data_IF_108112376970
#
_entry.id   IF_108112376970
#
_cell.length_a   1.000
_cell.length_b   1.000
_cell.length_c   1.000
_cell.angle_alpha   90.00
_cell.angle_beta   90.00
_cell.angle_gamma   90.00
#
_symmetry.space_group_name_H-M   'P 1'
#
loop_
_entity.id
_entity.type
_entity.pdbx_description
1 polymer ?
#
# COMPACT_ATOMS: atom_id res chain seq x y z
N UNK A 1 -10.32 -2.80 1.25
CA UNK A 1 -11.00 -3.56 3.28
C UNK A 1 -10.38 -4.00 3.74
N UNK A 2 -9.24 -4.47 3.45
CA UNK A 2 -8.09 -5.76 3.87
C UNK A 2 -7.17 -5.01 4.53
N UNK A 3 -6.36 -4.03 3.28
CA UNK A 3 -5.33 -3.30 3.63
C UNK A 3 -5.75 -2.01 5.16
N UNK A 4 -6.92 -1.71 4.49
CA UNK A 4 -8.10 -0.76 5.75
C UNK A 4 -7.42 -1.19 6.68
N UNK A 5 -7.83 -2.57 7.42
CA UNK A 5 -8.44 -3.27 8.64
C UNK A 5 -6.88 -3.55 8.99
N UNK A 6 -5.63 -3.83 8.32
CA UNK A 6 -4.55 -3.58 8.82
C UNK A 6 -3.97 -2.53 9.82
N UNK A 7 -4.42 -1.14 9.50
CA UNK A 7 -4.21 -0.27 10.56
C UNK A 7 -4.73 -0.38 11.74
N UNK A 8 -5.51 -1.36 12.24
CA UNK A 8 -6.37 -1.71 13.68
C UNK A 8 -5.01 -2.44 14.06
N UNK A 9 -3.91 -3.31 13.51
CA UNK A 9 -2.99 -4.11 14.18
C UNK A 9 -2.12 -3.55 14.72
N UNK A 10 -1.85 -2.33 14.33
CA UNK A 10 -0.44 -1.83 15.28
C UNK A 10 -1.55 -0.80 15.87
N UNK A 11 -2.14 -0.24 16.16
CA UNK A 11 -3.30 0.24 17.62
C UNK A 11 -2.51 -0.55 18.65
N UNK A 12 -1.82 0.38 19.53
CA UNK A 12 -1.73 0.33 20.89
C UNK A 12 -3.11 -0.58 21.60
N UNK A 13 -4.03 0.13 21.95
CA UNK A 13 -5.23 -0.27 22.18
C UNK A 13 -5.90 -1.69 21.90
N UNK A 14 -5.54 -2.13 20.35
CA UNK A 14 -6.22 -3.24 19.52
C UNK A 14 -5.12 -4.62 19.71
N UNK A 15 -4.11 -4.28 20.14
CA UNK A 15 -3.15 -5.13 20.03
C UNK A 15 -3.02 -6.25 21.03
N UNK A 16 -3.51 -6.12 22.31
CA UNK A 16 -3.69 -6.60 23.72
C UNK A 16 -5.30 -7.71 23.32
N UNK A 17 -5.94 -7.19 22.33
CA UNK A 17 -6.99 -8.05 22.10
C UNK A 17 -6.98 -9.29 21.08
N UNK A 18 -5.77 -8.79 19.62
CA UNK A 18 -5.65 -9.67 19.27
C UNK A 18 -4.56 -10.63 19.34
N UNK A 19 -3.56 -10.58 19.98
CA UNK A 19 -2.40 -10.96 20.33
C UNK A 19 -2.04 -10.71 21.94
N UNK A 20 -1.14 -11.69 22.50
CA UNK A 20 -0.96 -12.58 23.69
C UNK A 20 0.14 -13.52 23.60
N UNK A 21 1.29 -13.76 24.47
CA UNK A 21 2.17 -14.32 24.80
C UNK A 21 1.40 -16.00 25.19
N UNK A 22 2.24 -16.74 24.04
CA UNK A 22 1.14 -18.16 23.41
C UNK A 22 2.07 -18.91 24.92
N UNK A 23 2.61 -19.09 25.63
CA UNK A 23 2.86 -19.54 27.00
C UNK A 23 2.19 -18.61 28.45
N UNK A 24 2.09 -17.42 28.50
CA UNK A 24 1.87 -16.63 29.76
C UNK A 24 0.53 -16.22 29.68
N UNK A 25 0.10 -15.93 28.35
CA UNK A 25 -1.29 -15.14 28.47
C UNK A 25 -1.05 -13.83 28.26
N UNK A 26 0.01 -12.94 28.47
CA UNK A 26 0.41 -11.62 29.12
C UNK A 26 0.72 -10.71 27.61
N UNK A 27 -0.01 -9.27 27.46
CA UNK A 27 0.19 -8.94 26.30
C UNK A 27 1.98 -8.67 25.92
N UNK A 28 1.79 -8.34 24.91
CA UNK A 28 3.24 -7.39 24.37
C UNK A 28 3.50 -5.99 25.21
N UNK A 29 4.61 -6.25 25.87
CA UNK A 29 5.14 -5.10 26.64
C UNK A 29 5.15 -3.95 25.50
N UNK A 30 4.96 -2.67 26.52
CA UNK A 30 4.77 -1.22 25.91
C UNK A 30 6.01 -0.76 24.89
N UNK A 31 7.51 -1.13 25.94
CA UNK A 31 8.60 -0.74 25.48
C UNK A 31 8.74 -1.60 23.60
N UNK A 32 8.24 -3.05 23.52
CA UNK A 32 8.31 -3.76 22.60
C UNK A 32 7.59 -3.25 21.51
N UNK A 33 6.08 -2.85 21.75
CA UNK A 33 5.10 -2.53 21.11
C UNK A 33 5.62 -1.01 20.59
N UNK A 34 6.33 0.43 21.00
CA UNK A 34 6.85 1.10 20.55
C UNK A 34 8.08 0.80 19.83
N UNK A 35 8.70 -0.09 19.94
CA UNK A 35 9.85 -0.37 18.71
C UNK A 35 9.00 -1.36 17.23
N UNK A 36 8.10 -2.05 17.76
CA UNK A 36 7.57 -2.74 16.76
C UNK A 36 7.03 -1.23 15.90
N UNK A 37 6.40 -0.66 16.56
CA UNK A 37 5.51 0.37 15.42
C UNK A 37 7.03 1.53 14.80
N UNK A 38 7.89 1.87 15.96
CA UNK A 38 9.29 2.52 15.14
C UNK A 38 9.66 2.16 13.78
N UNK A 39 9.55 0.28 13.87
CA UNK A 39 10.23 -0.54 12.37
C UNK A 39 9.30 -0.32 11.69
N UNK A 40 8.53 0.07 11.37
CA UNK A 40 7.11 0.32 9.94
C UNK A 40 7.66 1.43 9.31
N UNK A 41 8.52 2.61 9.90
CA UNK A 41 9.39 3.50 9.38
C UNK A 41 10.33 3.72 8.45
N UNK A 42 11.17 2.42 9.17
CA UNK A 42 12.53 1.88 8.50
C UNK A 42 12.67 1.48 7.26
N UNK A 43 13.44 2.45 6.57
CA UNK A 43 13.58 2.06 4.96
C UNK A 43 12.44 1.87 4.44
N UNK A 44 11.11 2.79 4.58
CA UNK A 44 10.05 2.70 3.88
C UNK A 44 9.93 3.44 2.67
N UNK A 45 11.41 4.32 2.38
CA UNK A 45 11.48 4.57 0.75
C UNK A 45 11.90 3.89 0.15
N UNK A 46 12.57 3.42 0.67
CA UNK A 46 13.29 1.80 -0.46
C UNK A 46 12.47 1.31 -0.72
N UNK A 47 11.34 0.38 0.32
CA UNK A 47 10.21 -0.07 0.26
C UNK A 47 9.34 0.22 -0.89
N UNK A 48 8.91 1.43 -0.56
CA UNK A 48 8.11 2.48 -1.63
C UNK A 48 8.54 2.35 -2.89
N UNK A 49 9.90 2.57 -3.10
CA UNK A 49 10.57 2.52 -4.64
C UNK A 49 10.52 1.46 -5.06
N UNK A 50 10.74 0.07 -4.19
CA UNK A 50 10.22 -1.31 -4.97
C UNK A 50 9.31 -1.68 -5.20
N UNK A 51 8.14 -0.87 -4.66
CA UNK A 51 6.55 -1.24 -4.90
C UNK A 51 6.61 -1.04 -6.29
N UNK A 52 6.97 0.44 -5.94
CA UNK A 52 6.90 1.68 -7.61
C UNK A 52 7.82 1.05 -9.32
N UNK A 53 8.93 0.19 -8.98
CA UNK A 53 9.99 -0.11 -9.23
C UNK A 53 8.81 -1.28 -10.11
N UNK A 54 8.43 -2.71 -9.20
CA UNK A 54 7.17 -3.46 -10.23
C UNK A 54 6.30 -3.20 -10.36
N UNK A 55 5.60 -2.13 -10.05
CA UNK A 55 3.98 -1.54 -10.72
C UNK A 55 4.67 -0.85 -12.39
N UNK A 56 6.16 0.03 -12.25
CA UNK A 56 5.82 0.59 -13.44
C UNK A 56 6.14 -0.62 -14.54
N UNK A 57 7.40 -1.03 -14.36
CA UNK A 57 7.70 -2.49 -15.05
C UNK A 57 6.86 -3.32 -15.53
N UNK A 58 5.94 -3.78 -14.96
CA UNK A 58 4.23 -4.33 -15.27
C UNK A 58 3.70 -3.68 -16.38
N UNK A 59 3.64 -2.15 -15.87
CA UNK A 59 2.77 -1.44 -16.79
C UNK A 59 3.37 -1.31 -18.37
N UNK A 60 4.68 -1.47 -17.98
CA UNK A 60 5.72 -0.94 -19.11
C UNK A 60 5.85 -1.81 -20.30
N UNK A 61 6.00 -3.61 -19.92
CA UNK A 61 5.86 -4.75 -20.43
C UNK A 61 4.65 -4.94 -20.78
N UNK A 62 3.37 -4.36 -20.85
CA UNK A 62 2.06 -4.69 -20.90
C UNK A 62 2.04 -3.68 -22.36
N UNK A 63 2.39 -2.44 -21.76
CA UNK A 63 2.17 -1.23 -22.80
C UNK A 63 2.79 -1.40 -24.10
N UNK A 64 4.17 -1.53 -24.20
CA UNK A 64 5.02 -1.23 -24.78
C UNK A 64 5.00 -2.70 -25.41
N UNK A 65 4.54 -3.69 -25.41
CA UNK A 65 4.56 -4.76 -26.16
C UNK A 65 4.55 -5.08 -27.23
N UNK A 66 5.78 -5.65 -28.00
CA UNK A 66 5.87 -5.49 -29.56
C UNK A 66 6.18 -7.01 -30.44
N UNK A 67 5.37 -8.13 -30.93
CA UNK A 67 5.82 -8.97 -31.34
C UNK A 67 6.73 -9.31 -32.58
N UNK A 68 7.17 -7.89 -33.19
CA UNK A 68 7.48 -7.96 -34.26
C UNK A 68 9.19 -7.66 -33.85
N UNK A 69 9.49 -6.76 -32.62
CA UNK A 69 10.68 -6.86 -31.90
C UNK A 69 11.43 -7.85 -31.09
N UNK A 70 10.40 -9.07 -30.38
CA UNK A 70 10.99 -10.10 -29.54
C UNK A 70 10.75 -9.84 -28.24
N UNK A 71 11.84 -10.28 -27.10
CA UNK A 71 11.47 -10.37 -25.89
C UNK A 71 12.12 -8.44 -25.32
N UNK A 72 11.93 -7.83 -25.16
CA UNK A 72 12.19 -6.35 -24.28
C UNK A 72 12.09 -6.28 -22.83
N UNK A 73 11.61 -7.77 -21.98
CA UNK A 73 11.27 -8.01 -20.86
C UNK A 73 13.03 -7.41 -19.92
N UNK A 74 14.30 -7.72 -20.05
CA UNK A 74 15.38 -7.22 -19.41
C UNK A 74 15.68 -6.07 -19.88
N UNK A 75 15.43 -5.29 -20.96
CA UNK A 75 15.52 -3.99 -21.20
C UNK A 75 14.26 -3.17 -20.53
N UNK A 76 13.26 -3.33 -20.89
CA UNK A 76 12.39 -2.36 -20.05
C UNK A 76 12.55 -2.68 -18.36
N UNK A 77 13.05 -3.74 -17.79
CA UNK A 77 13.45 -3.98 -16.01
C UNK A 77 14.55 -3.14 -15.64
N UNK A 78 15.80 -2.94 -16.74
CA UNK A 78 16.50 -2.63 -16.54
C UNK A 78 16.31 -1.05 -17.04
N UNK A 79 15.62 -0.16 -17.73
CA UNK A 79 15.31 1.24 -18.03
C UNK A 79 14.64 1.41 -16.49
N UNK A 80 13.57 0.91 -16.41
CA UNK A 80 12.60 0.80 -15.04
C UNK A 80 13.57 1.44 -13.44
N UNK A 81 14.48 0.43 -13.53
CA UNK A 81 15.62 0.13 -12.39
C UNK A 81 16.44 1.55 -12.53
N UNK A 82 17.01 1.79 -13.70
CA UNK A 82 17.62 3.34 -13.85
C UNK A 82 16.87 4.24 -13.36
N UNK A 83 15.65 4.39 -13.58
CA UNK A 83 14.85 5.13 -13.34
C UNK A 83 14.20 5.22 -11.93
N UNK A 84 13.70 4.19 -11.18
CA UNK A 84 13.30 4.14 -9.41
C UNK A 84 14.55 3.76 -8.78
N UNK A 85 14.79 2.91 -9.08
CA UNK A 85 16.16 1.71 -8.05
C UNK A 85 17.06 2.33 -7.29
N UNK A 86 16.80 2.55 -6.15
CA UNK A 86 18.04 3.08 -5.29
C UNK A 86 19.38 2.38 -5.23
N UNK A 87 19.14 0.95 -5.14
CA UNK A 87 20.32 -0.09 -5.27
C UNK A 87 20.11 -1.45 -6.87
N UNK A 88 21.22 -0.87 -7.38
CA UNK A 88 21.52 -1.79 -8.13
C UNK A 88 20.91 -3.12 -8.23
N UNK A 89 20.72 -4.31 -8.90
CA UNK A 89 20.57 -5.89 -7.92
C UNK A 89 21.74 -6.12 -8.58
N UNK A 90 22.61 -7.28 -8.39
CA UNK A 90 23.34 -8.00 -9.16
C UNK A 90 23.14 -8.33 -10.38
N UNK A 91 23.59 -8.49 -11.06
CA UNK A 91 23.58 -8.73 -13.17
C UNK A 91 22.97 -10.47 -13.18
N UNK A 92 23.11 -11.38 -12.08
CA UNK A 92 22.22 -12.47 -12.45
C UNK A 92 21.27 -12.93 -11.74
N UNK A 93 20.57 -11.80 -11.08
CA UNK A 93 19.12 -11.49 -11.06
C UNK A 93 18.50 -11.60 -12.13
N UNK A 94 16.99 -12.28 -11.39
CA UNK A 94 16.52 -12.78 -12.55
C UNK A 94 14.62 -12.78 -12.10
N UNK A 95 14.59 -11.91 -11.56
CA UNK A 95 13.60 -11.03 -10.96
C UNK A 95 12.12 -11.33 -11.57
N UNK A 96 12.30 -10.80 -13.47
CA UNK A 96 10.83 -11.11 -14.11
C UNK A 96 10.62 -12.54 -13.93
N UNK A 97 11.56 -13.56 -14.15
CA UNK A 97 11.41 -14.90 -14.54
C UNK A 97 10.53 -15.60 -12.81
N UNK A 98 10.67 -15.17 -11.84
CA UNK A 98 9.81 -15.31 -10.65
C UNK A 98 9.05 -14.42 -10.46
N UNK A 99 8.10 -13.37 -10.72
CA UNK A 99 7.18 -12.51 -10.86
C UNK A 99 5.90 -13.02 -11.14
N UNK A 100 5.27 -13.84 -10.21
CA UNK A 100 4.33 -15.08 -10.80
C UNK A 100 3.04 -13.76 -10.73
N UNK A 101 3.05 -12.80 -9.77
CA UNK A 101 1.69 -11.86 -9.77
C UNK A 101 1.60 -11.29 -11.03
N UNK A 102 2.05 -11.17 -12.06
CA UNK A 102 2.19 -10.42 -12.79
C UNK A 102 1.64 -11.44 -14.59
N UNK A 103 2.14 -12.93 -13.98
CA UNK A 103 2.70 -13.94 -14.90
C UNK A 103 1.58 -15.04 -15.04
N UNK A 104 1.17 -14.97 -13.59
CA UNK A 104 -0.10 -16.60 -13.29
C UNK A 104 -0.71 -15.92 -12.21
N UNK A 105 -0.89 -15.05 -11.40
CA UNK A 105 -1.61 -14.56 -10.59
C UNK A 105 -2.56 -13.54 -10.40
N UNK A 106 -3.20 -13.72 -12.13
CA UNK A 106 -4.06 -12.49 -12.22
C UNK A 106 -3.54 -11.14 -11.81
N UNK A 107 -2.62 -10.63 -11.77
CA UNK A 107 -2.19 -8.97 -12.21
C UNK A 107 -2.06 -8.32 -13.44
N UNK A 108 -1.31 -8.85 -14.08
CA UNK A 108 -1.12 -8.51 -15.50
C UNK A 108 -1.72 -6.98 -15.78
N UNK A 109 -0.50 -6.19 -15.79
CA UNK A 109 -0.79 -4.70 -15.99
C UNK A 109 -1.61 -3.90 -15.11
N UNK A 110 -1.83 -4.58 -13.80
CA UNK A 110 -2.95 -4.31 -12.32
C UNK A 110 -1.72 -4.21 -11.53
N UNK A 111 -0.63 -4.47 -11.32
CA UNK A 111 0.03 -4.65 -10.11
C UNK A 111 -0.01 -3.38 -9.47
N UNK A 112 -0.02 -2.62 -9.99
CA UNK A 112 -0.15 -1.13 -9.22
C UNK A 112 -1.34 -0.68 -8.45
N UNK A 113 -2.50 -1.57 -8.42
CA UNK A 113 -3.85 -1.51 -7.58
C UNK A 113 -3.20 -1.79 -6.21
N UNK A 114 -2.12 -2.59 -6.03
CA UNK A 114 -1.76 -2.54 -4.45
C UNK A 114 -1.31 -1.22 -3.53
N UNK A 115 -0.65 -0.68 -4.26
CA UNK A 115 -0.40 1.04 -4.01
C UNK A 115 -1.46 1.88 -4.21
N UNK A 116 -2.46 2.08 -5.49
CA UNK A 116 -3.43 2.22 -5.25
C UNK A 116 -4.55 2.17 -4.25
N UNK A 117 -4.90 1.10 -3.69
CA UNK A 117 -5.20 0.65 -2.78
C UNK A 117 -4.95 1.20 -1.23
N UNK A 118 -3.59 1.14 -0.98
CA UNK A 118 -2.88 1.50 0.09
C UNK A 118 -3.51 2.95 0.27
N UNK A 119 -3.31 3.85 -1.25
CA UNK A 119 -3.74 5.66 -0.98
C UNK A 119 -5.23 5.50 -0.33
N UNK A 120 -6.02 4.77 -0.91
CA UNK A 120 -7.09 4.52 -0.14
C UNK A 120 -7.59 4.30 1.14
N UNK A 121 -7.23 3.57 1.16
CA UNK A 121 -6.89 2.75 2.63
C UNK A 121 -6.45 3.37 3.70
N UNK A 122 -5.24 4.12 3.61
CA UNK A 122 -4.90 5.15 4.50
C UNK A 122 -5.53 6.55 4.78
N UNK A 123 -6.06 6.68 4.07
CA UNK A 123 -6.90 8.52 3.63
C UNK A 123 -8.15 7.89 4.14
N UNK A 124 -9.06 6.68 3.96
CA UNK A 124 -9.81 6.18 4.79
C UNK A 124 -10.22 6.12 6.18
N UNK A 125 -8.79 5.71 6.54
CA UNK A 125 -8.35 5.25 7.89
C UNK A 125 -8.23 6.70 9.02
N UNK A 126 -7.70 7.78 8.14
CA UNK A 126 -7.61 8.72 8.56
C UNK A 126 -8.83 9.74 9.02
N UNK A 127 -9.55 9.48 8.41
CA UNK A 127 -10.78 9.69 9.28
C UNK A 127 -11.58 8.80 10.96
N UNK A 128 -11.00 7.87 10.93
CA UNK A 128 -11.36 7.49 12.40
C UNK A 128 -10.40 7.76 13.18
N UNK A 129 -8.67 8.14 12.92
CA UNK A 129 -7.57 8.66 13.03
C UNK A 129 -8.66 10.27 13.52
N UNK A 130 -8.95 11.22 12.81
CA UNK A 130 -9.47 12.54 12.91
C UNK A 130 -10.97 12.32 14.21
N UNK A 131 -11.62 11.53 14.25
CA UNK A 131 -13.28 11.15 15.22
C UNK A 131 -12.45 10.57 16.21
N UNK A 132 -11.48 9.08 16.26
CA UNK A 132 -11.49 8.86 16.88
C UNK A 132 -11.45 6.80 16.56
N UNK A 133 -10.64 6.01 16.89
CA UNK A 133 -10.40 5.06 15.86
C UNK A 133 -11.77 3.98 15.99
N UNK A 134 -12.38 4.03 16.80
CA UNK A 134 -13.68 3.26 17.70
C UNK A 134 -15.26 4.25 17.32
N UNK A 135 -15.08 5.35 16.73
CA UNK A 135 -16.15 6.07 16.85
C UNK A 135 -16.98 5.41 15.51
N UNK A 136 -18.53 5.09 16.26
CA UNK A 136 -19.53 4.30 15.88
C UNK A 136 -20.42 4.67 14.39
N UNK A 137 -20.40 6.12 14.60
CA UNK A 137 -20.73 6.88 13.77
C UNK A 137 -19.91 6.72 12.04
N UNK A 138 -18.69 7.35 12.22
CA UNK A 138 -17.44 6.66 11.31
C UNK A 138 -17.46 5.65 10.70
N UNK A 139 -17.95 4.61 11.44
CA UNK A 139 -17.40 3.06 11.53
C UNK A 139 -19.06 2.64 10.52
N UNK A 140 -20.12 3.24 10.69
CA UNK A 140 -21.30 3.11 10.03
C UNK A 140 -21.54 3.73 8.75
N UNK A 141 -21.02 4.89 8.70
CA UNK A 141 -20.52 5.39 7.68
C UNK A 141 -19.75 4.66 6.57
N UNK A 142 -18.40 4.15 6.81
CA UNK A 142 -17.55 2.88 6.01
C UNK A 142 -18.26 2.05 5.68
N UNK A 143 -19.31 1.59 6.78
CA UNK A 143 -20.01 0.20 6.37
C UNK A 143 -20.69 0.63 5.14
N UNK A 144 -21.44 1.46 5.42
CA UNK A 144 -22.56 1.90 3.97
C UNK A 144 -21.89 2.40 3.05
N UNK A 145 -20.89 3.12 3.02
CA UNK A 145 -20.51 3.87 1.70
C UNK A 145 -19.80 2.83 1.47
N UNK A 146 -18.88 2.25 1.58
CA UNK A 146 -17.54 1.24 0.90
C UNK A 146 -17.93 -0.17 1.01
N UNK A 147 -18.14 -0.90 2.23
CA UNK A 147 -18.35 -2.02 2.39
C UNK A 147 -19.34 -2.44 1.68
N UNK A 148 -20.57 -2.01 1.92
CA UNK A 148 -22.17 -2.62 1.72
C UNK A 148 -22.00 -2.35 0.32
N UNK A 149 -21.34 -1.25 -0.48
CA UNK A 149 -21.71 -1.04 -1.94
C UNK A 149 -20.96 -2.45 -2.92
N UNK A 150 -19.59 -2.54 -2.31
CA UNK A 150 -18.79 -3.54 -2.92
C UNK A 150 -18.36 -2.90 -4.42
N UNK A 151 -18.67 -3.61 -5.33
CA UNK A 151 -18.34 -2.92 -6.73
C UNK A 151 -19.76 -2.83 -7.57
N UNK A 152 -20.85 -2.50 -6.56
CA UNK A 152 -21.99 -1.70 -7.95
C UNK A 152 -22.04 -0.58 -8.05
N UNK A 153 -21.40 0.54 -7.55
CA UNK A 153 -21.16 1.71 -8.22
C UNK A 153 -19.51 1.76 -8.25
N UNK A 154 -19.37 2.94 -8.99
CA UNK A 154 -17.89 3.73 -8.41
C UNK A 154 -16.85 3.96 -7.60
N UNK A 155 -16.21 3.29 -7.60
CA UNK A 155 -14.93 3.13 -6.33
C UNK A 155 -14.96 4.76 -5.64
N UNK A 156 -14.59 5.92 -6.64
CA UNK A 156 -14.35 7.29 -6.57
C UNK A 156 -15.07 7.75 -5.45
N UNK A 157 -16.71 7.35 -6.46
CA UNK A 157 -18.00 8.19 -6.10
C UNK A 157 -18.58 7.01 -4.28
N UNK A 158 -18.02 6.41 -4.48
CA UNK A 158 -18.45 5.63 -2.95
C UNK A 158 -17.36 6.06 -2.04
N UNK A 159 -15.96 6.13 -2.51
CA UNK A 159 -14.50 6.98 -1.49
C UNK A 159 -15.14 8.63 -1.24
N UNK A 160 -15.78 9.30 -2.38
CA UNK A 160 -16.25 10.65 -2.05
C UNK A 160 -17.40 10.69 -1.06
N UNK A 161 -18.47 9.78 -1.19
CA UNK A 161 -19.37 9.70 0.13
C UNK A 161 -18.73 9.64 1.44
N UNK A 162 -17.97 8.53 1.34
CA UNK A 162 -17.33 8.39 2.82
C UNK A 162 -16.32 9.45 3.30
N UNK A 163 -15.69 10.01 2.31
CA UNK A 163 -14.68 11.39 3.26
C UNK A 163 -15.13 12.64 2.77
N UNK A 164 -16.26 12.86 2.18
CA UNK A 164 -16.44 14.31 1.21
C UNK A 164 -15.47 14.59 0.59
N UNK A 165 -14.49 14.16 0.09
CA UNK A 165 -13.72 14.88 -0.61
C UNK A 165 -12.69 13.69 -1.59
N UNK A 166 -12.30 14.26 -2.49
CA UNK A 166 -11.20 13.29 -4.05
C UNK A 166 -10.12 12.14 -2.62
N UNK A 167 -9.84 11.19 -2.82
CA UNK A 167 -8.44 10.78 -2.10
C UNK A 167 -7.31 11.74 -1.93
N UNK A 168 -6.38 11.59 -1.23
CA UNK A 168 -5.11 12.08 -1.09
C UNK A 168 -4.07 11.09 -0.67
N UNK A 169 -2.95 11.57 -1.26
CA UNK A 169 -2.00 10.57 -0.79
C UNK A 169 -1.09 10.94 0.41
N UNK A 170 -1.37 11.84 0.87
CA UNK A 170 -0.95 12.83 2.38
C UNK A 170 -0.85 11.41 4.20
N UNK A 171 -2.01 10.85 3.98
CA UNK A 171 -2.43 10.32 4.93
C UNK A 171 -1.16 9.00 4.58
N UNK A 172 -0.90 8.57 3.40
CA UNK A 172 0.23 7.37 3.22
C UNK A 172 1.64 7.88 3.22
N UNK A 173 1.90 9.23 2.66
CA UNK A 173 3.34 9.57 2.96
C UNK A 173 3.33 9.27 4.64
N UNK A 174 2.13 10.26 5.61
CA UNK A 174 2.73 10.13 6.58
C UNK A 174 2.69 8.96 7.82
N UNK A 175 1.75 8.18 7.18
CA UNK A 175 2.16 6.72 7.91
C UNK A 175 3.82 6.00 7.33
N UNK A 176 3.90 6.55 6.38
CA UNK A 176 4.97 5.72 5.60
C UNK A 176 6.59 6.57 6.78
N UNK A 177 6.11 7.59 7.07
CA UNK A 177 7.23 8.50 7.70
C UNK A 177 7.58 9.03 6.64
N UNK A 178 7.24 9.64 5.72
CA UNK A 178 7.50 10.36 4.62
C UNK A 178 6.92 11.80 4.26
N UNK A 179 7.93 12.80 5.35
CA UNK A 179 7.47 13.89 5.30
C UNK A 179 7.40 14.79 4.27
N UNK A 180 6.11 15.27 3.59
CA UNK A 180 5.99 16.07 2.25
C UNK A 180 7.22 17.29 2.42
N UNK A 181 8.30 16.83 2.76
CA UNK A 181 9.47 18.20 2.53
C UNK A 181 9.29 18.47 0.73
N UNK A 182 8.43 19.38 0.43
CA UNK A 182 8.80 20.05 -0.69
C UNK A 182 8.03 19.54 -1.67
N UNK A 183 6.70 19.11 -1.85
CA UNK A 183 5.62 19.13 -2.45
C UNK A 183 4.98 20.31 -3.30
N UNK A 184 5.47 21.40 -2.98
CA UNK A 184 5.37 22.69 -3.49
C UNK A 184 5.21 22.25 -5.12
N UNK A 185 4.01 22.82 -5.22
CA UNK A 185 3.55 22.20 -6.68
C UNK A 185 3.85 23.36 -7.45
N UNK A 186 4.26 22.98 -8.49
CA UNK A 186 4.70 24.12 -9.53
C UNK A 186 3.85 23.90 -10.50
#
# INVERSE_FOLDING_TARGET
>A
PSQFLENYAWLPEVLPWISSHYKTGEPLPADKLEKLNASRTFLSGLSMARQLEFALFDFRIHMEYDSSIGSQVEKILTEVRDEISVLAPPSYNRFANSFSHIFGGGYAAGYYSYKWAEVLAADAFSAFEEQGNFDLDTAERFRRCILAVGGTRDALDAFVDFRSRPPSLEPLLRQSGIDSIGLTTT
#
